data_IF_875450966434
#
_entry.id   IF_875450966434
#
_cell.length_a   1.000
_cell.length_b   1.000
_cell.length_c   1.000
_cell.angle_alpha   90.00
_cell.angle_beta   90.00
_cell.angle_gamma   90.00
#
_symmetry.space_group_name_H-M   'P 1'
#
loop_
_entity.id
_entity.type
_entity.pdbx_description
1 polymer ?
#
# COMPACT_ATOMS: atom_id res chain seq x y z
N UNK A 1 5.32 33.79 5.81
CA UNK A 1 4.77 32.09 6.34
C UNK A 1 5.11 31.32 4.90
N UNK A 2 5.50 30.55 4.59
CA UNK A 2 5.84 29.72 3.60
C UNK A 2 5.59 28.13 3.70
N UNK A 3 4.65 27.72 2.80
CA UNK A 3 4.66 25.61 2.89
C UNK A 3 4.94 25.12 1.56
N UNK A 4 6.07 24.59 1.95
CA UNK A 4 6.31 23.23 1.55
C UNK A 4 6.12 22.05 1.31
N UNK A 5 5.54 21.59 -0.18
CA UNK A 5 5.18 20.58 -0.05
C UNK A 5 5.55 19.48 -0.95
N UNK A 6 5.43 18.04 -1.09
CA UNK A 6 5.83 16.91 -2.00
C UNK A 6 6.13 17.54 -3.28
N UNK A 7 7.16 16.78 -4.01
CA UNK A 7 7.06 17.07 -5.60
C UNK A 7 6.07 17.07 -6.35
N UNK A 8 5.54 17.62 -7.06
CA UNK A 8 4.36 17.48 -7.94
C UNK A 8 3.06 17.94 -7.43
N UNK A 9 2.82 18.47 -5.95
CA UNK A 9 1.75 19.16 -5.90
C UNK A 9 1.79 20.63 -5.75
N UNK A 10 0.65 20.97 -5.41
CA UNK A 10 0.17 22.48 -5.34
C UNK A 10 -0.06 22.92 -4.36
N UNK A 11 0.35 24.15 -3.90
CA UNK A 11 -0.34 25.05 -3.13
C UNK A 11 -0.64 26.63 -3.12
N UNK A 12 -1.65 26.75 -2.74
CA UNK A 12 -2.21 28.19 -2.54
C UNK A 12 -2.78 28.43 -1.70
N UNK A 13 -2.36 29.81 -1.58
CA UNK A 13 -1.16 30.94 -1.81
C UNK A 13 -0.12 30.25 -1.89
N UNK A 14 1.16 30.16 -2.86
CA UNK A 14 2.28 29.83 -2.62
C UNK A 14 3.10 30.34 -1.12
N UNK A 15 2.79 31.65 -0.65
CA UNK A 15 3.21 32.37 0.35
C UNK A 15 2.09 33.32 1.05
N UNK A 16 2.58 33.50 2.48
CA UNK A 16 1.48 34.15 2.75
C UNK A 16 2.43 35.31 4.03
N UNK A 17 2.06 36.92 4.15
CA UNK A 17 2.50 37.65 5.41
C UNK A 17 1.28 38.06 5.95
N UNK A 18 2.02 37.49 7.48
CA UNK A 18 1.10 38.24 8.36
C UNK A 18 1.42 39.47 9.02
N UNK A 19 0.31 40.31 9.45
CA UNK A 19 1.02 41.75 9.91
C UNK A 19 1.25 41.42 11.31
N UNK A 20 1.59 42.49 11.97
CA UNK A 20 2.29 42.25 13.27
C UNK A 20 1.18 41.32 14.37
N UNK A 21 1.12 40.60 15.11
CA UNK A 21 0.97 39.62 15.98
C UNK A 21 0.94 40.02 17.05
N UNK A 22 0.02 40.46 18.10
CA UNK A 22 -0.02 40.93 19.97
C UNK A 22 0.37 39.92 20.75
N UNK A 23 0.97 40.23 21.83
CA UNK A 23 1.66 39.33 22.76
C UNK A 23 0.11 38.45 23.03
N UNK A 24 0.45 36.91 23.42
CA UNK A 24 -0.89 36.10 23.56
C UNK A 24 -2.30 36.44 22.76
N UNK A 25 -1.84 36.55 21.55
CA UNK A 25 -2.72 36.24 20.19
C UNK A 25 -2.23 35.49 18.86
N UNK A 26 -3.19 35.08 18.39
CA UNK A 26 -2.94 34.16 17.47
C UNK A 26 -3.72 35.02 16.05
N UNK A 27 -3.12 34.47 15.02
CA UNK A 27 -3.87 34.53 13.25
C UNK A 27 -3.33 33.89 12.75
N UNK A 28 -4.81 33.00 12.45
CA UNK A 28 -4.34 31.51 11.27
C UNK A 28 -4.25 32.11 9.60
N UNK A 29 -3.42 31.41 9.00
CA UNK A 29 -2.92 31.34 8.20
C UNK A 29 -3.45 29.81 6.88
N UNK A 30 -4.44 30.29 6.12
CA UNK A 30 -5.09 28.69 5.32
C UNK A 30 -4.04 28.65 4.22
N UNK A 31 -3.60 27.29 3.75
CA UNK A 31 -2.98 27.25 2.33
C UNK A 31 -4.07 26.18 1.94
N UNK A 32 -4.33 26.35 1.13
CA UNK A 32 -5.27 24.81 -0.14
C UNK A 32 -3.68 24.16 -0.94
N UNK A 33 -3.83 22.68 0.14
CA UNK A 33 -2.96 21.61 -0.68
C UNK A 33 -3.63 21.03 -1.85
N UNK A 34 -3.20 20.76 -3.16
CA UNK A 34 -3.73 19.89 -3.84
C UNK A 34 -2.45 18.87 -4.03
N UNK A 35 -2.45 17.38 -3.60
CA UNK A 35 -1.73 16.40 -3.69
C UNK A 35 -2.27 15.67 -5.41
N UNK A 36 -0.63 14.79 -5.38
CA UNK A 36 -1.06 14.28 -6.46
C UNK A 36 -1.82 12.36 -6.60
N UNK A 37 -2.33 11.96 -7.09
CA UNK A 37 -2.67 10.60 -6.62
C UNK A 37 -1.93 9.64 -6.34
N UNK A 38 -1.21 9.57 -5.05
CA UNK A 38 -0.29 8.57 -4.27
C UNK A 38 -0.43 6.99 -5.25
N UNK A 39 0.79 6.92 -4.70
CA UNK A 39 1.13 4.85 -5.39
C UNK A 39 0.26 4.12 -4.39
N UNK A 40 -0.14 2.70 -4.58
CA UNK A 40 -0.74 2.30 -3.62
C UNK A 40 -0.08 1.40 -2.64
N UNK A 41 -0.29 1.16 -1.83
CA UNK A 41 0.65 0.88 -0.50
C UNK A 41 0.87 2.23 0.54
N UNK A 42 1.87 1.97 1.59
CA UNK A 42 1.82 2.89 2.60
C UNK A 42 2.59 4.59 1.97
N UNK A 43 2.18 5.56 2.04
CA UNK A 43 2.81 6.79 1.85
C UNK A 43 3.11 7.65 3.04
N UNK A 44 4.17 8.40 3.55
CA UNK A 44 4.46 9.16 4.13
C UNK A 44 4.82 10.13 3.44
N UNK A 45 4.45 12.08 3.63
CA UNK A 45 4.29 12.77 2.81
C UNK A 45 4.50 14.14 3.84
N UNK A 46 5.94 14.57 4.04
CA UNK A 46 5.85 15.51 4.96
C UNK A 46 5.41 16.65 4.22
N UNK A 47 4.98 17.96 4.47
CA UNK A 47 4.74 19.19 4.89
C UNK A 47 5.42 20.05 5.66
N UNK A 48 6.03 20.88 5.53
CA UNK A 48 6.89 21.90 6.02
C UNK A 48 6.34 23.66 6.06
N UNK A 49 6.10 23.97 6.56
CA UNK A 49 5.91 25.31 7.46
C UNK A 49 6.99 26.22 7.48
N UNK A 50 6.93 27.02 7.65
CA UNK A 50 8.09 27.97 7.96
C UNK A 50 7.41 29.79 8.13
N UNK A 51 7.40 29.89 9.61
CA UNK A 51 7.71 31.47 9.24
C UNK A 51 8.86 32.20 9.92
N UNK A 52 9.49 33.21 8.73
CA UNK A 52 10.52 34.35 9.00
C UNK A 52 9.39 35.34 10.05
N UNK A 53 10.27 35.93 10.64
CA UNK A 53 9.68 37.09 11.65
C UNK A 53 10.74 37.78 12.42
N UNK A 54 10.29 38.80 12.69
CA UNK A 54 10.99 40.00 13.44
C UNK A 54 10.26 40.23 15.27
N UNK A 55 11.09 39.58 16.10
CA UNK A 55 10.65 40.21 17.09
C UNK A 55 11.79 40.78 18.11
N UNK A 56 11.80 42.01 18.84
CA UNK A 56 12.45 42.82 20.03
C UNK A 56 13.42 42.92 18.99
N UNK A 57 14.13 43.55 17.09
CA UNK A 57 15.22 43.64 16.61
C UNK A 57 15.87 42.69 16.34
N UNK A 58 15.63 40.99 16.69
CA UNK A 58 15.99 40.21 16.06
C UNK A 58 14.79 39.44 14.76
N UNK A 59 15.57 39.08 14.02
CA UNK A 59 15.09 38.29 13.11
C UNK A 59 15.13 36.38 13.19
N UNK A 60 14.05 35.62 13.01
CA UNK A 60 14.39 34.56 13.08
C UNK A 60 13.54 33.57 12.10
N UNK A 61 13.63 32.49 11.79
CA UNK A 61 12.68 31.64 11.00
C UNK A 61 12.07 30.08 12.08
N UNK A 62 11.19 29.91 12.03
CA UNK A 62 10.66 29.21 13.28
C UNK A 62 10.27 28.20 11.80
N UNK A 63 10.38 26.88 11.72
CA UNK A 63 9.98 25.80 11.21
C UNK A 63 8.61 24.78 12.01
N UNK A 64 7.60 24.01 11.16
CA UNK A 64 6.78 23.52 11.74
C UNK A 64 6.63 21.83 10.22
N UNK A 65 6.45 21.01 11.25
CA UNK A 65 5.93 19.78 10.33
C UNK A 65 4.60 18.96 10.20
N UNK A 66 4.46 18.38 9.10
CA UNK A 66 3.16 17.66 9.34
C UNK A 66 3.15 16.61 8.20
N UNK A 67 3.44 15.05 9.30
CA UNK A 67 3.26 13.84 8.19
C UNK A 67 1.89 13.91 7.86
N UNK A 68 2.01 13.95 6.53
CA UNK A 68 0.43 13.13 6.10
C UNK A 68 0.37 11.72 5.36
N UNK A 69 0.28 10.67 6.43
CA UNK A 69 0.48 9.26 6.30
C UNK A 69 -0.75 8.98 5.52
N UNK A 70 -0.95 7.74 4.42
CA UNK A 70 -1.71 6.88 3.97
C UNK A 70 -1.94 5.80 3.31
N UNK A 71 -2.64 5.18 3.58
CA UNK A 71 -2.34 3.48 3.00
C UNK A 71 -3.23 3.23 1.82
N UNK A 72 -2.91 2.93 0.89
CA UNK A 72 -3.87 3.13 -0.69
C UNK A 72 -4.50 1.78 -1.04
N UNK A 73 -5.13 1.81 -1.42
CA UNK A 73 -5.56 0.07 -1.66
C UNK A 73 -5.40 0.03 -3.50
N UNK A 74 -4.45 -0.95 -3.21
CA UNK A 74 -3.90 -1.57 -4.33
C UNK A 74 -5.43 -1.90 -5.35
N UNK A 75 -5.28 -1.62 -6.64
CA UNK A 75 -6.54 -1.67 -7.62
C UNK A 75 -7.44 -3.16 -7.48
N UNK A 76 -6.53 -3.86 -7.49
CA UNK A 76 -6.24 -6.10 -7.25
C UNK A 76 -5.54 -6.23 -6.60
N UNK A 77 -5.64 -8.01 -6.28
CA UNK A 77 -4.73 -8.64 -5.98
C UNK A 77 -3.11 -8.87 -6.49
N UNK A 78 -3.71 -8.61 -8.14
CA UNK A 78 -2.30 -8.67 -8.79
C UNK A 78 -1.72 -7.61 -9.02
N UNK A 79 -2.13 -5.99 -9.06
CA UNK A 79 -1.55 -4.94 -8.80
C UNK A 79 -0.67 -5.10 -7.45
N UNK A 80 -1.00 -5.85 -6.50
CA UNK A 80 -0.01 -6.14 -4.79
C UNK A 80 1.22 -7.45 -5.13
N UNK A 81 1.12 -8.04 -6.04
CA UNK A 81 2.40 -9.24 -6.47
C UNK A 81 3.33 -8.64 -6.43
N UNK A 82 4.28 -9.01 -5.49
CA UNK A 82 5.81 -9.11 -4.93
C UNK A 82 6.77 -9.99 -4.87
N UNK A 83 6.14 -11.33 -5.27
CA UNK A 83 6.92 -12.08 -4.63
C UNK A 83 6.84 -13.32 -5.80
N UNK A 84 7.70 -13.92 -6.08
CA UNK A 84 8.15 -14.88 -7.11
C UNK A 84 7.96 -16.35 -6.13
N UNK A 85 6.71 -16.80 -6.36
CA UNK A 85 6.09 -18.21 -5.95
C UNK A 85 6.83 -19.71 -7.26
N UNK A 86 6.51 -19.17 -8.18
CA UNK A 86 6.47 -19.97 -9.01
C UNK A 86 7.44 -20.07 -10.39
N UNK A 87 8.46 -20.74 -10.55
CA UNK A 87 9.32 -20.28 -12.04
C UNK A 87 9.60 -21.73 -12.81
N UNK A 88 10.38 -21.30 -13.57
CA UNK A 88 10.20 -23.17 -14.58
C UNK A 88 11.62 -23.54 -14.16
N UNK A 89 11.69 -25.17 -14.28
CA UNK A 89 12.09 -26.01 -13.45
C UNK A 89 14.10 -25.82 -14.11
N UNK A 90 13.87 -24.81 -15.46
CA UNK A 90 15.13 -24.74 -16.21
C UNK A 90 15.75 -23.34 -15.64
N UNK A 91 14.93 -22.73 -14.89
CA UNK A 91 15.78 -21.52 -14.60
C UNK A 91 14.89 -21.07 -13.36
N UNK A 92 15.02 -21.90 -11.67
CA UNK A 92 14.48 -21.34 -10.97
C UNK A 92 15.22 -20.47 -10.27
N UNK A 93 16.15 -19.67 -10.54
CA UNK A 93 17.17 -18.47 -9.66
C UNK A 93 16.07 -17.44 -9.28
N UNK A 94 15.25 -17.07 -10.24
CA UNK A 94 14.06 -15.72 -9.29
C UNK A 94 13.18 -16.24 -8.60
N UNK A 95 13.35 -17.72 -8.49
CA UNK A 95 12.49 -17.85 -7.10
C UNK A 95 12.69 -17.50 -6.13
N UNK A 96 11.51 -16.99 -5.09
CA UNK A 96 11.75 -16.87 -3.36
C UNK A 96 10.35 -17.20 -2.65
N UNK A 97 9.69 -18.01 -2.99
CA UNK A 97 8.52 -18.24 -1.97
C UNK A 97 8.97 -18.85 -0.65
N UNK A 98 9.50 -19.10 -0.28
CA UNK A 98 10.37 -19.48 0.87
C UNK A 98 10.94 -18.26 1.57
N UNK A 99 11.61 -17.44 1.05
CA UNK A 99 12.63 -16.35 1.46
C UNK A 99 13.76 -16.58 1.54
N UNK A 100 14.52 -17.90 1.28
CA UNK A 100 15.59 -18.15 1.10
C UNK A 100 16.16 -18.43 -0.78
N UNK A 101 14.95 -18.57 -1.58
CA UNK A 101 15.17 -18.72 -2.90
C UNK A 101 15.10 -19.62 -3.91
N UNK A 102 13.90 -20.52 -3.16
CA UNK A 102 12.98 -21.85 -3.64
C UNK A 102 11.66 -21.22 -4.18
N UNK A 103 10.67 -21.83 -4.58
CA UNK A 103 9.47 -21.72 -5.98
C UNK A 103 9.32 -22.99 -6.09
N UNK A 104 8.02 -22.78 -6.41
CA UNK A 104 7.53 -23.92 -6.96
C UNK A 104 7.51 -24.59 -8.03
N UNK A 105 7.69 -25.32 -8.96
CA UNK A 105 7.87 -25.82 -10.32
C UNK A 105 6.59 -25.32 -11.00
N UNK A 106 6.84 -24.97 -12.08
CA UNK A 106 5.65 -24.44 -13.15
C UNK A 106 5.65 -26.15 -14.16
N UNK A 107 6.08 -26.62 -14.35
CA UNK A 107 5.98 -27.82 -15.03
C UNK A 107 5.31 -28.82 -14.29
N UNK A 108 5.71 -29.30 -13.02
CA UNK A 108 4.76 -29.79 -12.02
C UNK A 108 3.38 -29.63 -11.86
N UNK A 109 3.25 -28.23 -11.53
CA UNK A 109 1.64 -27.24 -11.51
C UNK A 109 1.10 -27.44 -12.41
N UNK A 110 1.49 -27.23 -13.54
CA UNK A 110 1.18 -27.61 -15.04
C UNK A 110 0.27 -28.43 -15.25
N UNK A 111 1.32 -29.79 -14.84
CA UNK A 111 0.77 -31.25 -14.46
C UNK A 111 -0.82 -31.74 -13.40
N UNK A 112 -1.16 -30.81 -12.82
CA UNK A 112 -2.01 -30.35 -12.04
C UNK A 112 -3.07 -29.57 -12.22
N UNK A 113 -2.78 -28.86 -13.69
CA UNK A 113 -3.72 -27.89 -14.36
C UNK A 113 -3.71 -26.83 -13.84
N UNK A 114 -2.45 -26.24 -12.96
CA UNK A 114 -2.54 -25.19 -12.33
C UNK A 114 -1.79 -24.36 -13.23
N UNK A 115 -1.68 -23.77 -14.18
CA UNK A 115 -1.17 -23.22 -15.62
C UNK A 115 -1.56 -21.57 -15.45
N UNK A 116 -1.01 -20.75 -16.12
CA UNK A 116 -1.45 -19.05 -16.05
C UNK A 116 -2.53 -19.02 -16.34
N UNK A 117 -3.41 -18.46 -15.47
CA UNK A 117 -4.70 -17.62 -16.09
C UNK A 117 -5.77 -18.90 -15.85
N UNK A 118 -5.42 -20.36 -15.23
CA UNK A 118 -6.16 -21.01 -14.95
C UNK A 118 -7.53 -20.81 -13.99
N UNK A 119 -8.73 -21.22 -14.29
CA UNK A 119 -9.58 -21.30 -13.44
C UNK A 119 -9.30 -22.32 -12.37
N UNK A 120 -9.39 -22.22 -10.79
CA UNK A 120 -8.77 -23.55 -9.68
C UNK A 120 -10.02 -23.77 -8.89
N UNK A 121 -10.42 -24.61 -9.04
CA UNK A 121 -11.77 -24.83 -7.81
C UNK A 121 -10.84 -25.65 -6.79
N UNK A 122 -11.23 -25.03 -5.01
CA UNK A 122 -10.89 -26.14 -4.03
C UNK A 122 -11.81 -25.39 -3.26
N UNK A 123 -11.85 -26.19 -2.50
CA UNK A 123 -13.06 -26.09 -1.05
C UNK A 123 -14.47 -25.34 -1.12
N UNK A 124 -14.96 -26.04 -2.71
CA UNK A 124 -16.43 -25.21 -3.25
C UNK A 124 -16.53 -23.43 -3.78
N UNK A 125 -14.95 -23.22 -3.73
CA UNK A 125 -14.52 -21.79 -4.23
C UNK A 125 -14.12 -22.22 -5.81
N UNK A 126 -14.05 -20.98 -6.86
CA UNK A 126 -13.31 -20.65 -7.20
C UNK A 126 -12.13 -19.81 -7.44
N UNK A 127 -11.07 -19.66 -7.65
CA UNK A 127 -9.87 -19.07 -8.10
C UNK A 127 -9.38 -18.66 -9.66
N UNK A 128 -8.91 -17.30 -9.69
CA UNK A 128 -7.76 -17.35 -10.57
C UNK A 128 -6.41 -17.91 -10.37
N UNK A 129 -5.78 -18.54 -10.84
CA UNK A 129 -4.35 -18.58 -11.05
C UNK A 129 -3.69 -17.65 -11.88
N UNK A 130 -2.73 -17.32 -10.99
CA UNK A 130 -1.83 -15.64 -11.89
C UNK A 130 -1.36 -16.02 -13.01
N UNK A 131 -1.93 -14.95 -13.99
CA UNK A 131 -2.06 -15.10 -15.15
C UNK A 131 -0.13 -14.08 -15.68
N UNK A 132 0.63 -14.88 -15.41
CA UNK A 132 1.81 -14.63 -15.61
C UNK A 132 3.00 -15.15 -16.01
N UNK A 133 3.59 -15.22 -16.43
CA UNK A 133 5.12 -16.09 -16.78
C UNK A 133 5.60 -16.80 -15.22
N UNK A 134 6.40 -18.13 -15.55
CA UNK A 134 6.97 -18.24 -14.34
C UNK A 134 8.47 -17.39 -14.23
N UNK A 135 8.97 -17.14 -13.07
CA UNK A 135 9.71 -16.31 -12.93
C UNK A 135 9.60 -14.85 -12.95
N UNK A 136 8.12 -14.59 -13.00
CA UNK A 136 7.84 -13.10 -12.62
C UNK A 136 6.69 -13.00 -11.38
N UNK A 137 6.71 -12.06 -10.49
CA UNK A 137 5.80 -11.89 -9.65
C UNK A 137 4.46 -12.57 -9.84
N UNK A 138 3.83 -13.43 -9.02
CA UNK A 138 2.69 -14.12 -9.26
C UNK A 138 1.86 -14.08 -7.40
N UNK A 139 2.24 -13.85 -6.64
CA UNK A 139 1.71 -13.69 -4.98
C UNK A 139 2.46 -12.80 -4.55
N UNK A 140 1.28 -12.47 -3.27
CA UNK A 140 1.45 -11.72 -2.47
C UNK A 140 2.47 -12.24 -1.29
N UNK A 141 3.31 -11.94 -0.87
CA UNK A 141 3.85 -12.30 0.40
C UNK A 141 3.21 -10.85 1.37
N UNK A 142 2.69 -11.30 2.19
CA UNK A 142 1.81 -10.41 3.26
C UNK A 142 2.27 -9.45 4.09
N UNK A 143 2.39 -7.60 3.73
CA UNK A 143 2.79 -7.23 4.41
C UNK A 143 1.92 -6.03 5.21
N UNK A 144 0.47 -6.59 5.52
CA UNK A 144 -0.55 -5.86 5.77
C UNK A 144 -0.97 -4.79 4.00
N UNK A 145 -0.45 -5.39 2.99
CA UNK A 145 -1.36 -4.27 1.93
C UNK A 145 -3.12 -4.33 1.95
N UNK A 146 -3.33 -3.42 1.37
CA UNK A 146 -5.01 -3.23 1.69
C UNK A 146 -4.95 -2.90 -0.04
N UNK A 147 -6.22 -4.43 -0.41
CA UNK A 147 -6.64 -5.20 -1.87
C UNK A 147 -7.66 -3.92 -1.73
N UNK A 148 -7.91 -3.53 -3.21
CA UNK A 148 -9.54 -3.32 -3.87
C UNK A 148 -9.97 -4.48 -3.72
N UNK A 149 -11.34 -4.72 -3.54
CA UNK A 149 -11.99 -6.60 -4.15
C UNK A 149 -13.49 -5.56 -3.97
N UNK A 150 -14.24 -6.41 -5.27
CA UNK A 150 -15.73 -5.82 -5.11
C UNK A 150 -16.48 -7.39 -5.75
N UNK A 151 -17.75 -7.41 -5.22
CA UNK A 151 -18.75 -8.78 -4.71
C UNK A 151 -19.03 -8.35 -3.68
N UNK A 152 -20.22 -9.44 -3.53
CA UNK A 152 -21.37 -9.31 -2.44
C UNK A 152 -21.24 -10.88 -2.22
N UNK A 153 -21.16 -11.15 -0.48
CA UNK A 153 -21.32 -12.58 -0.13
C UNK A 153 -20.80 -12.75 1.29
N UNK A 154 -20.83 -14.04 2.04
CA UNK A 154 -21.25 -14.09 3.21
C UNK A 154 -19.69 -14.93 3.84
N UNK A 155 -19.03 -14.99 2.44
CA UNK A 155 -17.32 -15.64 3.29
C UNK A 155 -16.45 -14.88 1.32
N UNK A 156 -15.14 -14.66 2.55
CA UNK A 156 -14.00 -14.26 1.52
C UNK A 156 -12.97 -15.74 1.56
N UNK A 157 -12.87 -16.12 0.31
CA UNK A 157 -11.60 -17.73 0.62
C UNK A 157 -10.60 -16.74 -0.15
N UNK A 158 -9.23 -17.48 0.82
CA UNK A 158 -7.89 -17.43 0.13
C UNK A 158 -7.68 -18.51 -0.58
N UNK A 159 -6.48 -18.53 -1.67
CA UNK A 159 -5.65 -19.47 -2.15
C UNK A 159 -3.92 -19.19 -1.50
N UNK A 160 -3.32 -19.83 -0.93
CA UNK A 160 -2.33 -19.35 -0.56
C UNK A 160 -1.81 -20.79 0.23
N UNK A 161 -0.36 -20.51 0.24
CA UNK A 161 0.51 -21.91 0.86
C UNK A 161 1.42 -20.42 1.82
N UNK A 162 1.97 -21.56 2.66
CA UNK A 162 3.42 -21.17 3.59
C UNK A 162 4.70 -21.99 3.38
N UNK A 163 5.95 -21.33 4.17
CA UNK A 163 6.72 -22.47 3.95
C UNK A 163 6.85 -22.21 5.04
N UNK A 164 6.16 -23.15 6.15
CA UNK A 164 6.08 -23.36 7.14
C UNK A 164 4.59 -22.82 8.03
N UNK A 165 4.36 -22.67 9.45
CA UNK A 165 3.19 -22.44 10.23
C UNK A 165 2.78 -21.09 10.28
N UNK A 166 2.34 -20.38 9.76
CA UNK A 166 1.56 -18.61 9.85
C UNK A 166 0.33 -18.27 9.92
N UNK A 167 -0.47 -17.74 10.82
CA UNK A 167 -1.87 -17.66 10.68
C UNK A 167 -1.08 -15.58 11.04
N UNK A 168 -2.44 -15.16 10.69
CA UNK A 168 -2.67 -13.49 10.58
C UNK A 168 -4.06 -13.17 10.59
N UNK A 169 -4.35 -12.13 10.94
CA UNK A 169 -5.91 -11.10 11.31
C UNK A 169 -6.08 -10.90 9.88
N UNK A 170 -7.08 -10.81 9.09
CA UNK A 170 -7.88 -10.28 7.92
C UNK A 170 -9.08 -9.21 8.62
N UNK A 171 -8.84 -8.01 7.81
CA UNK A 171 -9.74 -7.20 7.99
C UNK A 171 -10.69 -6.81 6.83
N UNK A 172 -11.75 -6.70 7.05
CA UNK A 172 -12.86 -6.53 5.45
C UNK A 172 -13.13 -4.90 5.86
N UNK A 173 -13.29 -4.13 5.10
CA UNK A 173 -13.63 -2.97 5.40
C UNK A 173 -14.69 -2.71 4.27
N UNK A 174 -16.20 -2.87 4.78
CA UNK A 174 -17.22 -2.65 3.83
C UNK A 174 -17.72 -1.10 3.03
N UNK A 175 -18.25 -0.86 2.18
CA UNK A 175 -18.78 0.12 1.23
C UNK A 175 -19.87 0.87 2.29
N UNK A 176 -20.35 0.71 3.54
CA UNK A 176 -21.20 1.10 4.19
C UNK A 176 -20.32 1.32 5.71
N UNK A 177 -18.82 1.87 5.47
CA UNK A 177 -17.77 2.30 6.60
C UNK A 177 -18.13 0.94 7.82
N UNK A 178 -18.68 0.03 7.77
CA UNK A 178 -18.41 -0.91 8.83
C UNK A 178 -17.27 -1.72 8.52
N UNK A 179 -16.28 -2.81 9.18
CA UNK A 179 -16.28 -4.12 9.15
C UNK A 179 -16.04 -5.28 9.37
N UNK A 180 -14.96 -5.89 9.43
CA UNK A 180 -15.11 -7.59 9.85
C UNK A 180 -13.84 -7.34 10.14
N UNK A 181 -13.50 -8.56 11.03
CA UNK A 181 -12.45 -9.63 10.98
C UNK A 181 -12.43 -11.52 10.99
N UNK A 182 -11.25 -11.46 10.00
CA UNK A 182 -11.07 -13.23 10.24
C UNK A 182 -9.92 -13.50 10.08
N UNK A 183 -9.70 -14.77 10.76
CA UNK A 183 -8.23 -15.38 10.61
C UNK A 183 -8.08 -16.36 9.51
N UNK A 184 -6.93 -16.02 8.97
CA UNK A 184 -6.95 -16.84 7.41
C UNK A 184 -4.64 -17.09 7.88
N UNK A 185 -4.91 -18.48 7.49
CA UNK A 185 -3.33 -19.08 7.87
C UNK A 185 -3.44 -19.92 6.94
N UNK A 186 -1.78 -20.97 6.49
CA UNK A 186 -1.52 -21.33 5.88
C UNK A 186 -0.69 -22.05 6.24
N UNK A 187 -0.37 -23.99 6.27
CA UNK A 187 0.69 -24.84 6.71
C UNK A 187 2.21 -24.67 5.96
#
# INVERSE_FOLDING_TARGET
MKLAVPTGWKVQPASQTLGKIRPGTSAPVIFTVTSTKPKPGPNDDLISASVDYQANKYTASVPGYFDLLRNVPYANLAAAYNNVGVTSGDDPKPGNFDGTGNSFNAELLAGQGLTPGATVSANGYSFQWPNVAPGVADNVQTAGQLIKLSGSGNTLAFLGSEAGDRTDTVTVHYTDGTTSTGTVGFP
#
